data_IF_026909537188
#
_entry.id   IF_026909537188
#
_cell.length_a   1.000
_cell.length_b   1.000
_cell.length_c   1.000
_cell.angle_alpha   90.00
_cell.angle_beta   90.00
_cell.angle_gamma   90.00
#
_symmetry.space_group_name_H-M   'P 1'
#
loop_
_entity.id
_entity.type
_entity.pdbx_description
1 polymer ?
#
# COMPACT_ATOMS: atom_id res chain seq x y z
N UNK A 1 5.63 -15.09 16.75
CA UNK A 1 6.86 -15.58 15.65
C UNK A 1 6.14 -16.64 14.72
N UNK A 2 5.53 -17.95 14.80
CA UNK A 2 4.90 -18.78 14.23
C UNK A 2 3.64 -18.47 13.51
N UNK A 3 3.21 -17.43 13.86
CA UNK A 3 2.19 -16.94 13.10
C UNK A 3 2.62 -16.03 11.60
N UNK A 4 3.46 -15.38 12.02
CA UNK A 4 4.59 -14.90 11.02
C UNK A 4 4.81 -15.76 10.03
N UNK A 5 5.55 -16.63 10.44
CA UNK A 5 5.89 -17.74 9.20
C UNK A 5 5.48 -18.41 8.79
N UNK A 6 3.84 -18.72 9.13
CA UNK A 6 2.22 -19.22 8.85
C UNK A 6 1.98 -18.25 7.92
N UNK A 7 1.46 -17.25 7.87
CA UNK A 7 1.33 -16.30 7.31
C UNK A 7 2.62 -15.69 6.00
N UNK A 8 3.48 -15.86 6.40
CA UNK A 8 4.60 -16.25 5.01
C UNK A 8 4.59 -17.00 3.94
N UNK A 9 4.24 -18.18 4.47
CA UNK A 9 4.37 -19.49 4.16
C UNK A 9 2.60 -19.43 3.17
N UNK A 10 1.78 -19.19 3.60
CA UNK A 10 0.12 -18.90 2.95
C UNK A 10 0.49 -17.64 1.76
N UNK A 11 1.32 -16.52 2.18
CA UNK A 11 1.12 -15.59 1.00
C UNK A 11 2.13 -16.10 0.31
N UNK A 12 3.14 -16.46 0.07
CA UNK A 12 4.21 -17.40 -0.97
C UNK A 12 3.52 -18.62 -1.82
N UNK A 13 2.12 -19.52 -1.07
CA UNK A 13 1.89 -20.85 -1.25
C UNK A 13 0.47 -20.16 -2.29
N UNK A 14 0.05 -19.08 -2.16
CA UNK A 14 -1.11 -18.54 -3.01
C UNK A 14 -0.34 -17.54 -4.12
N UNK A 15 0.74 -16.75 -3.96
CA UNK A 15 0.81 -16.59 -5.10
C UNK A 15 1.96 -17.23 -6.22
N UNK A 16 2.76 -18.11 -5.63
CA UNK A 16 2.93 -19.36 -6.81
C UNK A 16 2.15 -20.00 -7.06
N UNK A 17 0.97 -20.17 -6.61
CA UNK A 17 -0.39 -21.25 -7.24
C UNK A 17 -0.99 -20.08 -7.84
N UNK A 18 -0.86 -19.12 -7.96
CA UNK A 18 -1.99 -17.90 -8.76
C UNK A 18 -0.95 -17.59 -10.22
N UNK A 19 0.44 -17.65 -9.85
CA UNK A 19 1.30 -17.57 -10.98
C UNK A 19 1.03 -18.56 -11.84
N UNK A 20 1.45 -20.25 -11.31
CA UNK A 20 1.20 -21.52 -12.25
C UNK A 20 0.07 -21.37 -13.42
N UNK A 21 -1.14 -21.02 -12.43
CA UNK A 21 -2.53 -20.90 -12.76
C UNK A 21 -2.77 -20.04 -14.32
N UNK A 22 -2.13 -18.90 -13.79
CA UNK A 22 -2.04 -17.63 -14.62
C UNK A 22 -1.61 -18.16 -16.03
N UNK A 23 -0.14 -18.81 -16.05
CA UNK A 23 0.54 -19.02 -16.99
C UNK A 23 -0.35 -20.09 -18.05
N UNK A 24 -0.67 -21.28 -17.29
CA UNK A 24 -1.43 -22.62 -17.42
C UNK A 24 -2.98 -21.96 -18.38
N UNK A 25 -3.56 -21.10 -17.79
CA UNK A 25 -5.25 -20.48 -18.65
C UNK A 25 -4.22 -19.62 -19.55
N UNK A 26 -3.37 -18.66 -19.57
CA UNK A 26 -3.23 -17.82 -20.82
C UNK A 26 -2.24 -18.63 -21.67
N UNK A 27 -2.40 -20.01 -21.37
CA UNK A 27 -2.00 -20.99 -22.98
C UNK A 27 -3.24 -21.15 -23.56
N UNK A 28 -4.76 -21.08 -23.14
CA UNK A 28 -5.40 -21.93 -23.32
C UNK A 28 -6.44 -21.36 -23.63
N UNK A 29 -7.04 -19.76 -23.24
CA UNK A 29 -7.77 -18.71 -22.93
C UNK A 29 -7.05 -17.34 -22.33
N UNK A 30 -6.38 -16.89 -22.88
CA UNK A 30 -5.84 -15.42 -22.56
C UNK A 30 -6.90 -14.30 -22.73
N UNK A 31 -7.58 -14.44 -22.96
CA UNK A 31 -9.02 -13.22 -22.25
C UNK A 31 -9.02 -13.48 -20.95
N UNK A 32 -8.95 -15.29 -20.13
CA UNK A 32 -9.51 -14.86 -18.86
C UNK A 32 -8.25 -15.08 -17.96
N UNK A 33 -7.19 -15.50 -18.41
CA UNK A 33 -5.91 -15.05 -17.88
C UNK A 33 -5.45 -14.11 -16.86
N UNK A 34 -5.95 -12.65 -17.19
CA UNK A 34 -6.15 -11.60 -16.88
C UNK A 34 -6.35 -11.71 -15.54
N UNK A 35 -7.70 -12.74 -14.81
CA UNK A 35 -8.66 -12.20 -13.69
C UNK A 35 -7.88 -13.23 -12.94
N UNK A 36 -6.75 -13.70 -13.12
CA UNK A 36 -6.32 -14.97 -12.22
C UNK A 36 -5.03 -14.47 -11.60
N UNK A 37 -4.57 -13.34 -12.16
CA UNK A 37 -3.45 -12.47 -11.23
C UNK A 37 -4.02 -11.63 -10.12
N UNK A 38 -5.11 -10.98 -10.74
CA UNK A 38 -6.07 -10.11 -10.28
C UNK A 38 -6.60 -10.57 -8.75
N UNK A 39 -7.07 -11.54 -9.06
CA UNK A 39 -8.21 -12.28 -8.11
C UNK A 39 -6.57 -12.48 -7.10
N UNK A 40 -6.05 -13.17 -7.30
CA UNK A 40 -4.67 -13.65 -6.56
C UNK A 40 -4.38 -12.71 -5.58
N UNK A 41 -3.82 -11.21 -6.32
CA UNK A 41 -3.42 -10.36 -5.51
C UNK A 41 -4.72 -10.14 -4.74
N UNK A 42 -5.88 -9.67 -4.83
CA UNK A 42 -6.71 -9.84 -4.16
C UNK A 42 -7.20 -10.18 -2.63
N UNK A 43 -6.97 -11.55 -3.15
CA UNK A 43 -6.98 -12.40 -1.69
C UNK A 43 -5.49 -12.30 -1.41
N UNK A 44 -4.41 -12.23 -1.72
CA UNK A 44 -3.76 -12.00 -0.76
C UNK A 44 -3.46 -10.38 -0.13
N UNK A 45 -4.30 -9.59 -0.72
CA UNK A 45 -4.36 -8.40 -0.39
C UNK A 45 -5.29 -8.53 0.95
N UNK A 46 -5.96 -9.29 1.15
CA UNK A 46 -7.31 -9.58 2.23
C UNK A 46 -6.36 -10.69 3.39
N UNK A 47 -5.87 -11.06 2.90
CA UNK A 47 -4.87 -11.97 3.95
C UNK A 47 -4.39 -11.10 5.03
N UNK A 48 -3.81 -9.79 4.49
CA UNK A 48 -2.74 -9.06 5.02
C UNK A 48 -3.78 -8.15 5.90
N UNK A 49 -4.98 -7.83 5.83
CA UNK A 49 -5.49 -6.78 6.21
C UNK A 49 -5.90 -6.56 7.86
N UNK A 50 -5.88 -8.03 8.37
CA UNK A 50 -5.61 -7.99 9.78
C UNK A 50 -4.59 -7.82 10.02
N UNK A 51 -3.60 -7.96 9.96
CA UNK A 51 -1.92 -7.39 10.22
C UNK A 51 -1.72 -5.67 10.13
N UNK A 52 -2.02 -5.03 9.27
CA UNK A 52 -2.25 -3.78 8.97
C UNK A 52 -3.66 -3.44 10.09
N UNK A 53 -4.24 -3.36 9.94
CA UNK A 53 -5.07 -3.28 11.05
C UNK A 53 -4.01 -3.03 12.91
N UNK A 54 -3.46 -4.16 12.59
CA UNK A 54 -2.73 -4.22 14.20
C UNK A 54 -1.83 -3.34 14.20
N UNK A 55 -1.22 -3.42 12.67
CA UNK A 55 -0.26 -1.91 12.87
C UNK A 55 -0.79 -1.11 13.31
N UNK A 56 -1.73 -0.29 12.47
CA UNK A 56 -2.32 0.90 13.21
C UNK A 56 -3.09 1.13 14.36
N UNK A 57 -3.10 0.14 15.09
CA UNK A 57 -3.90 0.14 16.09
C UNK A 57 -2.30 0.19 17.20
N UNK A 58 -1.29 -0.40 16.95
CA UNK A 58 -0.12 -0.24 17.98
C UNK A 58 0.37 1.59 17.07
N UNK A 59 0.38 2.15 16.02
CA UNK A 59 0.72 3.58 15.82
C UNK A 59 -0.01 4.08 16.43
N UNK A 60 -1.39 4.12 16.47
CA UNK A 60 -2.64 4.82 17.72
C UNK A 60 -1.67 4.79 19.13
N UNK A 61 -1.52 3.92 19.65
CA UNK A 61 -1.07 3.52 20.83
C UNK A 61 0.54 4.37 21.11
N UNK A 62 1.28 4.45 20.28
CA UNK A 62 2.59 4.68 20.49
C UNK A 62 2.39 6.56 20.11
N UNK A 63 1.40 6.62 19.51
CA UNK A 63 1.69 8.30 18.89
C UNK A 63 0.31 9.08 20.54
N UNK A 64 -0.41 8.44 21.23
CA UNK A 64 -0.58 8.73 22.09
C UNK A 64 0.09 8.71 23.24
N UNK A 65 0.81 8.00 23.49
CA UNK A 65 2.21 7.98 24.38
C UNK A 65 3.40 8.78 24.34
N UNK A 66 3.79 9.18 22.88
CA UNK A 66 4.63 9.74 22.29
C UNK A 66 4.25 11.51 22.59
N UNK A 67 2.89 11.65 22.35
CA UNK A 67 2.28 13.65 22.59
C UNK A 67 2.28 13.79 20.83
N UNK A 68 2.44 12.63 20.10
CA UNK A 68 2.06 13.07 18.53
C UNK A 68 0.82 13.19 18.39
N UNK A 69 0.31 14.50 17.31
CA UNK A 69 -0.67 14.32 17.07
C UNK A 69 -1.61 13.72 16.02
N UNK A 70 -2.59 12.98 16.93
CA UNK A 70 -3.62 11.91 16.02
C UNK A 70 -3.88 12.75 14.42
N UNK A 71 -4.03 13.67 14.47
CA UNK A 71 -4.21 14.22 12.86
C UNK A 71 -3.31 14.16 11.90
N UNK A 72 -1.57 13.98 12.29
CA UNK A 72 -0.83 13.71 11.61
C UNK A 72 -0.76 12.43 11.63
N UNK A 73 -0.67 11.35 12.20
CA UNK A 73 -0.77 9.63 12.33
C UNK A 73 -2.02 9.74 11.49
N UNK A 74 -3.00 10.14 11.11
CA UNK A 74 -4.30 10.06 10.41
C UNK A 74 -3.70 10.11 9.04
N UNK A 75 -2.74 11.44 8.01
CA UNK A 75 -2.72 11.69 7.05
C UNK A 75 -1.50 10.99 6.61
N UNK A 76 -0.42 10.29 7.59
CA UNK A 76 0.51 9.46 7.27
C UNK A 76 -0.42 7.98 6.92
N UNK A 77 -1.47 7.38 7.34
CA UNK A 77 -2.40 6.19 6.96
C UNK A 77 -2.67 6.73 6.11
N UNK A 78 -3.12 7.83 5.69
CA UNK A 78 -3.86 7.57 4.17
C UNK A 78 -3.11 7.88 3.09
N UNK A 79 -1.65 8.50 3.56
CA UNK A 79 -0.88 8.36 2.54
C UNK A 79 -0.48 6.99 1.82
N UNK A 80 0.03 6.24 3.11
CA UNK A 80 0.06 4.78 3.15
C UNK A 80 -0.79 3.95 1.96
N UNK A 81 -2.21 4.60 2.40
CA UNK A 81 -3.31 4.03 2.00
C UNK A 81 -3.44 4.15 0.47
N UNK A 82 -3.39 5.33 0.13
CA UNK A 82 -2.89 5.70 -1.14
C UNK A 82 -2.34 5.04 -2.25
N UNK A 83 -0.97 4.82 -1.74
CA UNK A 83 0.08 4.54 -2.58
C UNK A 83 -0.50 3.05 -2.93
N UNK A 84 -0.60 2.07 -1.83
CA UNK A 84 -1.07 1.15 -1.95
C UNK A 84 -2.14 0.71 -3.10
N UNK A 85 -3.11 1.46 -3.21
CA UNK A 85 -4.33 1.52 -3.81
C UNK A 85 -3.64 1.79 -5.16
N UNK A 86 -2.50 3.07 -5.74
CA UNK A 86 -2.57 3.29 -6.69
C UNK A 86 -1.66 2.30 -7.07
N UNK A 87 -0.40 1.76 -6.27
CA UNK A 87 0.15 0.70 -6.99
C UNK A 87 -0.54 -0.32 -7.91
N UNK A 88 -1.69 -0.83 -7.00
CA UNK A 88 -2.43 -2.01 -7.28
C UNK A 88 -3.49 -1.52 -8.36
N UNK A 89 -3.87 -0.85 -8.65
CA UNK A 89 -4.35 -0.31 -10.05
C UNK A 89 -3.59 -0.13 -10.74
N UNK A 90 -2.07 0.52 -10.64
CA UNK A 90 -0.64 0.74 -11.59
C UNK A 90 -0.36 -0.99 -12.14
N UNK A 91 -0.27 -2.12 -11.04
CA UNK A 91 -0.06 -3.50 -11.48
C UNK A 91 -1.56 -4.13 -12.25
N UNK A 92 -2.69 -3.48 -12.19
CA UNK A 92 -3.72 -4.28 -12.89
C UNK A 92 -3.53 -3.51 -14.68
N UNK A 93 -3.37 -2.24 -14.41
CA UNK A 93 -3.54 -1.59 -15.77
C UNK A 93 -2.09 -2.36 -16.38
N UNK A 94 -1.26 -2.60 -15.84
CA UNK A 94 0.36 -3.14 -16.24
C UNK A 94 0.01 -4.84 -17.11
N UNK A 95 -0.74 -5.31 -16.25
CA UNK A 95 -1.73 -7.09 -16.50
C UNK A 95 -2.50 -7.20 -18.03
N UNK A 96 -2.99 -5.91 -18.07
CA UNK A 96 -4.07 -5.61 -19.16
C UNK A 96 -3.15 -5.24 -20.36
N UNK A 97 -1.90 -4.62 -20.04
CA UNK A 97 -1.16 -4.50 -21.01
C UNK A 97 -1.19 -3.14 -21.78
N UNK A 98 -2.01 -2.43 -20.51
CA UNK A 98 -2.39 -0.67 -20.19
C UNK A 98 -0.72 -0.16 -19.96
N UNK A 99 0.18 0.01 -19.95
CA UNK A 99 1.62 0.29 -19.56
C UNK A 99 1.36 2.27 -19.17
N UNK A 100 0.79 2.66 -20.24
CA UNK A 100 1.10 4.05 -20.40
C UNK A 100 -0.23 4.43 -19.24
N UNK A 101 -1.42 3.78 -19.13
CA UNK A 101 -2.20 4.57 -18.34
C UNK A 101 -1.95 3.98 -16.77
N UNK A 102 -0.98 2.67 -16.18
CA UNK A 102 -0.21 2.68 -15.13
C UNK A 102 0.34 3.80 -15.23
N UNK A 103 1.48 4.35 -15.79
CA UNK A 103 1.91 5.21 -15.39
C UNK A 103 1.42 6.44 -14.95
N UNK A 104 0.26 6.45 -15.54
CA UNK A 104 -0.39 7.71 -15.14
C UNK A 104 -0.99 7.89 -13.88
N UNK A 105 -1.56 6.55 -13.93
CA UNK A 105 -1.92 6.26 -12.26
C UNK A 105 -1.54 6.16 -11.34
N UNK A 106 -0.05 5.81 -11.29
CA UNK A 106 1.19 6.18 -10.37
C UNK A 106 1.45 7.68 -10.47
N UNK A 107 1.60 8.66 -11.37
CA UNK A 107 1.66 10.13 -11.50
C UNK A 107 0.33 10.36 -10.63
N UNK A 108 -0.61 10.09 -11.16
CA UNK A 108 -1.56 10.65 -10.32
C UNK A 108 -1.86 10.46 -8.16
N UNK A 109 -1.21 9.08 -7.93
CA UNK A 109 -1.19 8.54 -6.83
C UNK A 109 0.00 9.69 -6.39
N UNK A 110 1.08 9.97 -6.70
CA UNK A 110 1.98 10.55 -6.47
C UNK A 110 1.75 12.50 -6.11
N UNK A 111 0.92 12.99 -7.23
CA UNK A 111 0.35 13.98 -7.02
C UNK A 111 -0.43 14.05 -5.83
N UNK A 112 -1.18 13.44 -5.34
CA UNK A 112 -2.02 13.00 -4.14
C UNK A 112 -1.27 12.88 -2.61
N UNK A 113 -0.36 12.10 -2.95
CA UNK A 113 0.50 11.92 -1.95
C UNK A 113 1.22 13.70 -1.33
N UNK A 114 1.71 14.07 -2.62
CA UNK A 114 2.67 14.90 -2.55
C UNK A 114 1.79 15.82 -1.89
N UNK A 115 0.15 16.68 -2.03
CA UNK A 115 -0.49 17.35 -1.91
C UNK A 115 -1.09 17.03 -0.52
N UNK A 116 -0.99 15.93 0.02
CA UNK A 116 -1.47 15.33 1.42
C UNK A 116 -0.04 15.66 2.56
N UNK A 117 0.73 15.70 1.84
CA UNK A 117 2.42 15.66 2.19
C UNK A 117 2.56 17.54 2.87
N UNK A 118 2.03 18.04 2.09
CA UNK A 118 2.23 19.54 2.38
C UNK A 118 2.31 20.15 3.53
N UNK A 119 0.87 19.53 4.54
CA UNK A 119 0.90 20.54 6.16
C UNK A 119 1.49 19.94 6.59
N UNK A 120 1.90 18.56 6.47
CA UNK A 120 2.80 17.69 7.54
C UNK A 120 3.99 18.94 7.48
N UNK A 121 4.80 19.17 6.25
CA UNK A 121 6.06 19.69 6.05
C UNK A 121 6.02 20.63 6.35
N UNK A 122 4.86 21.93 6.24
CA UNK A 122 4.50 23.22 6.90
C UNK A 122 4.82 22.89 8.25
N UNK A 123 3.99 22.29 8.86
CA UNK A 123 3.97 21.74 10.44
C UNK A 123 5.58 21.41 11.21
N UNK A 124 6.39 20.91 10.24
CA UNK A 124 7.70 20.85 10.41
C UNK A 124 8.32 21.37 10.67
N UNK A 125 8.42 22.77 9.40
CA UNK A 125 9.15 23.88 9.22
C UNK A 125 9.20 24.53 10.34
N UNK A 126 7.68 24.80 10.99
CA UNK A 126 7.17 25.49 12.01
C UNK A 126 8.15 25.04 13.40
N UNK A 127 7.69 23.91 13.28
CA UNK A 127 8.84 23.28 15.16
C UNK A 127 10.19 23.55 14.07
N UNK A 128 10.76 23.45 13.34
CA UNK A 128 11.96 23.78 13.55
C UNK A 128 12.59 25.18 13.43
N UNK A 129 11.68 25.87 12.75
CA UNK A 129 11.89 27.45 13.12
C UNK A 129 11.69 27.61 14.56
N UNK A 130 10.66 27.12 15.09
CA UNK A 130 10.56 27.19 17.11
C UNK A 130 11.89 26.50 17.89
N UNK A 131 12.31 25.71 17.42
CA UNK A 131 13.81 25.01 18.04
C UNK A 131 14.54 25.92 17.85
N UNK A 132 14.79 26.73 16.36
CA UNK A 132 16.42 27.41 15.94
C UNK A 132 16.15 28.74 16.89
N UNK A 133 14.66 29.24 16.86
CA UNK A 133 14.89 30.40 17.68
C UNK A 133 15.03 30.48 19.40
N UNK A 134 14.75 28.96 19.69
CA UNK A 134 15.06 28.62 21.09
C UNK A 134 16.37 28.89 21.37
N UNK A 135 17.12 28.08 20.41
CA UNK A 135 18.67 28.03 20.41
C UNK A 135 19.69 29.10 20.18
#
# INVERSE_FOLDING_TARGET
HCSDYDMLIKIIGIGLSGAVLSLIIKQYRPDIAIAVPILTAAAITLLCVPYISSMIDMFERIADQSGISSQHLKIVIKIIGIAYICQFAADICRDAGESSVAAKVELGGKVLIISLSVPIIYDLLGLAAKIVSFG
#
